data_IF_910892105711
#
_entry.id   IF_910892105711
#
_cell.length_a   1.000
_cell.length_b   1.000
_cell.length_c   1.000
_cell.angle_alpha   90.00
_cell.angle_beta   90.00
_cell.angle_gamma   90.00
#
_symmetry.space_group_name_H-M   'P 1'
#
loop_
_entity.id
_entity.type
_entity.pdbx_description
1 polymer ?
#
# COMPACT_ATOMS: atom_id res chain seq x y z
N UNK A 1 0.10 16.73 -14.35
CA UNK A 1 -0.52 15.37 -14.39
C UNK A 1 0.07 15.41 -15.54
N UNK A 2 0.99 13.85 -15.95
CA UNK A 2 1.57 13.23 -16.81
C UNK A 2 0.52 12.63 -17.65
N UNK A 3 0.26 12.93 -18.74
CA UNK A 3 -0.32 12.21 -20.00
C UNK A 3 -0.17 11.02 -20.17
N UNK A 4 0.12 9.91 -19.29
CA UNK A 4 0.53 8.70 -19.74
C UNK A 4 -0.27 7.94 -20.63
N UNK A 5 -1.31 8.36 -21.51
CA UNK A 5 -2.36 7.98 -22.60
C UNK A 5 -0.95 7.94 -23.66
N UNK A 6 -0.38 8.98 -23.94
CA UNK A 6 0.96 8.87 -24.85
C UNK A 6 1.89 7.61 -24.69
N UNK A 7 1.70 7.20 -23.01
CA UNK A 7 2.58 5.72 -23.02
C UNK A 7 2.04 4.24 -23.79
N UNK A 8 0.93 4.33 -23.30
CA UNK A 8 -0.27 3.77 -24.23
C UNK A 8 -0.13 3.57 -25.44
N UNK A 9 -0.31 4.88 -26.07
CA UNK A 9 -0.50 4.62 -27.69
C UNK A 9 1.34 4.21 -28.17
N UNK A 10 1.93 4.28 -27.40
CA UNK A 10 4.00 4.19 -27.88
C UNK A 10 3.80 2.84 -27.63
N UNK A 11 3.65 2.06 -26.45
CA UNK A 11 3.71 0.60 -26.36
C UNK A 11 2.37 -0.17 -25.72
N UNK A 12 1.34 -0.53 -26.46
CA UNK A 12 0.18 -0.81 -25.73
C UNK A 12 0.44 -2.10 -25.59
N UNK A 13 1.57 -3.14 -25.66
CA UNK A 13 1.51 -4.68 -25.12
C UNK A 13 1.90 -4.44 -24.08
N UNK A 14 2.43 -3.26 -23.49
CA UNK A 14 3.79 -3.74 -22.28
C UNK A 14 3.08 -3.84 -21.46
N UNK A 15 2.69 -4.69 -20.16
CA UNK A 15 2.08 -4.83 -18.94
C UNK A 15 2.19 -3.58 -18.36
N UNK A 16 3.10 -3.12 -17.98
CA UNK A 16 3.54 -2.25 -17.39
C UNK A 16 3.29 -0.78 -17.46
N UNK A 17 2.80 -0.17 -18.35
CA UNK A 17 1.79 0.60 -18.62
C UNK A 17 0.36 0.51 -18.59
N UNK A 18 0.03 -0.05 -18.41
CA UNK A 18 -1.37 -0.69 -17.71
C UNK A 18 -1.30 -0.94 -16.26
N UNK A 19 0.25 -0.83 -15.16
CA UNK A 19 0.48 -0.97 -13.74
C UNK A 19 0.60 0.70 -13.47
N UNK A 20 0.88 1.51 -14.57
CA UNK A 20 1.42 2.76 -14.00
C UNK A 20 0.19 4.10 -14.17
N UNK A 21 -1.07 3.47 -14.88
CA UNK A 21 -2.00 4.21 -15.42
C UNK A 21 -3.31 3.22 -14.24
N UNK A 22 -2.99 2.64 -14.04
CA UNK A 22 -4.05 2.02 -12.31
C UNK A 22 -3.30 2.31 -11.59
N UNK A 23 -2.41 2.48 -11.08
CA UNK A 23 -1.11 3.16 -9.84
C UNK A 23 -1.89 5.23 -9.76
N UNK A 24 -2.05 5.77 -11.17
CA UNK A 24 -2.31 6.81 -10.60
C UNK A 24 -4.19 6.97 -10.96
N UNK A 25 -5.01 5.91 -11.77
CA UNK A 25 -5.93 6.32 -11.52
C UNK A 25 -6.32 5.50 -9.90
N UNK A 26 -5.90 5.55 -8.74
CA UNK A 26 -6.09 4.63 -7.79
C UNK A 26 -6.10 6.12 -6.96
N UNK A 27 -4.87 7.27 -7.19
CA UNK A 27 -4.75 8.42 -6.75
C UNK A 27 -5.31 9.42 -6.94
N UNK A 28 -6.24 9.37 -8.50
CA UNK A 28 -7.85 10.00 -8.51
C UNK A 28 -8.84 9.33 -8.38
N UNK A 29 -8.76 8.53 -7.34
CA UNK A 29 -10.47 7.73 -6.59
C UNK A 29 -10.60 7.24 -7.77
N UNK A 30 -10.17 6.85 -8.86
CA UNK A 30 -11.22 6.24 -10.44
C UNK A 30 -10.81 4.35 -9.96
N UNK A 31 -11.09 3.76 -9.03
CA UNK A 31 -10.93 2.89 -8.62
C UNK A 31 -11.76 1.73 -9.44
N UNK A 32 -12.54 1.49 -10.36
CA UNK A 32 -12.73 0.89 -11.00
C UNK A 32 -11.75 0.92 -12.29
N UNK A 33 -11.44 1.83 -12.76
CA UNK A 33 -10.65 1.76 -13.76
C UNK A 33 -9.19 1.18 -13.18
N UNK A 34 -8.90 1.58 -12.33
CA UNK A 34 -7.28 1.15 -11.60
C UNK A 34 -7.59 -0.55 -11.40
N UNK A 35 -8.50 -0.83 -11.08
CA UNK A 35 -8.65 -2.78 -11.08
C UNK A 35 -8.34 -2.76 -11.96
N UNK A 36 -9.42 -2.57 -13.00
CA UNK A 36 -9.12 -2.71 -14.67
C UNK A 36 -7.60 -3.01 -15.03
N UNK A 37 -7.15 -2.00 -14.83
CA UNK A 37 -5.96 -1.84 -15.28
C UNK A 37 -4.90 -2.57 -14.86
N UNK A 38 -4.69 -3.12 -13.25
CA UNK A 38 -4.00 -3.70 -12.74
C UNK A 38 -3.94 -5.17 -12.97
N UNK A 39 -4.92 -5.55 -12.81
CA UNK A 39 -5.73 -6.93 -13.31
C UNK A 39 -5.12 -7.09 -14.31
N UNK A 40 -5.43 -6.45 -15.54
CA UNK A 40 -4.42 -6.75 -16.85
C UNK A 40 -3.17 -6.72 -16.82
N UNK A 41 -2.53 -6.06 -16.02
CA UNK A 41 -1.03 -6.03 -15.86
C UNK A 41 -0.62 -7.61 -14.93
N UNK A 42 -1.17 -7.97 -14.50
CA UNK A 42 -1.46 -9.68 -13.61
C UNK A 42 -1.75 -10.57 -14.43
N UNK A 43 -2.70 -10.22 -15.35
CA UNK A 43 -2.61 -11.43 -16.49
C UNK A 43 -2.08 -11.79 -17.46
N UNK A 44 -0.91 -10.27 -17.50
CA UNK A 44 -0.26 -10.43 -18.71
C UNK A 44 1.66 -10.41 -17.70
N UNK A 45 1.16 -11.25 -16.82
CA UNK A 45 2.25 -12.01 -15.88
C UNK A 45 3.29 -10.49 -15.34
N UNK A 46 2.86 -9.22 -15.34
CA UNK A 46 3.31 -8.79 -14.39
C UNK A 46 3.19 -8.99 -12.67
N UNK A 47 4.09 -9.62 -12.14
CA UNK A 47 4.05 -10.14 -10.55
C UNK A 47 4.65 -9.62 -9.81
N UNK A 48 4.80 -7.94 -9.68
CA UNK A 48 5.02 -7.35 -8.80
C UNK A 48 4.48 -6.98 -6.98
N UNK A 49 4.66 -7.05 -6.18
CA UNK A 49 4.39 -6.86 -4.92
C UNK A 49 4.00 -5.24 -4.97
N UNK A 50 3.80 -4.39 -5.66
CA UNK A 50 3.47 -3.41 -5.38
C UNK A 50 2.16 -3.26 -5.77
N UNK A 51 2.05 -4.10 -7.44
CA UNK A 51 0.43 -4.06 -8.11
C UNK A 51 -0.27 -5.11 -7.64
N UNK A 52 -0.45 -5.92 -6.65
CA UNK A 52 -1.02 -6.51 -5.73
C UNK A 52 -1.40 -5.70 -4.75
N UNK A 53 -0.40 -4.70 -4.02
CA UNK A 53 -0.88 -3.45 -3.23
C UNK A 53 -1.95 -2.42 -4.26
N UNK A 54 -1.66 -2.00 -4.60
CA UNK A 54 -2.68 -1.22 -5.63
C UNK A 54 -4.01 -2.15 -5.94
N UNK A 55 -3.73 -2.88 -6.20
CA UNK A 55 -5.27 -4.08 -6.45
C UNK A 55 -6.13 -4.07 -5.08
N UNK A 56 -5.39 -4.29 -4.36
CA UNK A 56 -5.86 -4.77 -3.17
C UNK A 56 -6.65 -3.63 -2.89
N UNK A 57 -5.90 -2.32 -2.68
CA UNK A 57 -6.31 -0.56 -2.32
C UNK A 57 -7.71 -0.29 -3.18
N UNK A 58 -7.38 -0.74 -4.30
CA UNK A 58 -8.83 -0.54 -5.50
C UNK A 58 -9.82 -1.36 -4.88
N UNK A 59 -9.35 -2.32 -5.06
CA UNK A 59 -10.79 -3.55 -4.24
C UNK A 59 -11.29 -3.13 -3.14
N UNK A 60 -10.43 -2.67 -2.08
CA UNK A 60 -11.27 -1.90 -0.93
C UNK A 60 -11.33 -0.83 -0.93
N UNK A 61 -11.36 0.02 -1.93
CA UNK A 61 -11.97 1.59 -1.80
C UNK A 61 -13.27 1.17 -2.27
N UNK A 62 -13.54 0.08 -3.32
CA UNK A 62 -14.81 -0.07 -3.71
C UNK A 62 -15.88 -1.00 -2.84
N UNK A 63 -15.32 -1.34 -1.82
CA UNK A 63 -15.78 -2.40 -0.46
C UNK A 63 -15.87 -3.31 -0.69
N UNK A 64 -15.22 -3.98 -1.45
CA UNK A 64 -14.82 -6.05 -2.09
C UNK A 64 -13.57 -6.08 -0.93
N UNK A 65 -13.79 -5.80 0.35
CA UNK A 65 -12.63 -6.22 0.93
C UNK A 65 -12.95 -7.64 0.93
N UNK A 66 -13.62 -8.64 1.03
CA UNK A 66 -12.65 -10.63 0.97
C UNK A 66 -12.02 -10.33 -0.09
N UNK A 67 -12.00 -9.69 -1.68
CA UNK A 67 -11.20 -9.59 -2.42
C UNK A 67 -9.93 -8.91 -2.59
N UNK A 68 -10.03 -7.94 -1.85
CA UNK A 68 -8.76 -7.29 -1.16
C UNK A 68 -7.98 -7.83 -0.07
N UNK A 69 -8.68 -8.65 0.79
CA UNK A 69 -7.66 -9.70 1.70
C UNK A 69 -7.48 -11.01 0.68
N UNK A 70 -7.52 -11.27 -0.79
CA UNK A 70 -7.15 -12.25 -0.80
C UNK A 70 -6.39 -11.82 -1.89
N UNK A 71 -6.59 -10.77 -2.88
CA UNK A 71 -4.93 -10.06 -3.96
C UNK A 71 -4.01 -9.88 -2.20
N UNK A 72 -3.86 -9.11 -1.28
CA UNK A 72 -3.39 -8.61 -0.33
C UNK A 72 -2.41 -9.89 0.36
N UNK A 73 -3.27 -11.13 0.18
CA UNK A 73 -2.98 -12.76 0.76
C UNK A 73 -1.47 -12.96 -0.44
N UNK A 74 -1.95 -12.75 -1.78
CA UNK A 74 -1.33 -13.36 -2.33
C UNK A 74 0.03 -12.71 -3.03
N UNK A 75 -0.30 -11.35 -2.26
CA UNK A 75 1.53 -10.41 -2.34
C UNK A 75 2.54 -11.33 -1.60
N UNK A 76 1.78 -11.67 -0.31
CA UNK A 76 3.10 -12.93 0.61
C UNK A 76 3.66 -14.00 -0.23
N UNK A 77 3.21 -14.11 -1.14
CA UNK A 77 3.41 -15.68 -1.64
C UNK A 77 4.35 -15.20 -2.56
N UNK A 78 5.00 -14.08 -2.84
CA UNK A 78 6.05 -13.65 -3.82
C UNK A 78 7.05 -13.55 -3.48
N UNK A 79 8.14 -13.90 -3.82
CA UNK A 79 9.77 -14.42 -3.25
C UNK A 79 10.77 -13.24 -3.35
N UNK A 80 9.82 -12.05 -4.07
CA UNK A 80 10.84 -10.83 -3.90
C UNK A 80 10.29 -9.52 -3.09
N UNK A 81 9.32 -9.99 -1.99
CA UNK A 81 8.62 -8.52 -1.69
C UNK A 81 10.21 -7.93 -0.48
N UNK A 82 10.41 -6.68 -0.88
CA UNK A 82 11.24 -6.20 -0.25
C UNK A 82 10.44 -5.68 1.15
N UNK A 83 11.25 -5.14 2.18
CA UNK A 83 10.65 -5.10 3.19
C UNK A 83 9.72 -3.72 3.64
N UNK A 84 9.48 -2.71 2.64
CA UNK A 84 9.14 -2.03 2.69
C UNK A 84 7.30 -2.32 2.02
N UNK A 85 7.33 -3.28 1.26
CA UNK A 85 6.33 -3.78 0.56
C UNK A 85 5.50 -4.58 1.39
N UNK A 86 6.23 -5.34 2.33
CA UNK A 86 5.43 -6.33 3.56
C UNK A 86 5.03 -5.65 4.38
N UNK A 87 6.00 -4.47 4.99
CA UNK A 87 5.20 -3.04 5.72
C UNK A 87 3.88 -2.65 4.98
N UNK A 88 3.69 -1.93 4.36
CA UNK A 88 2.59 -1.79 3.54
C UNK A 88 1.60 -2.82 3.84
N UNK A 89 1.87 -4.36 2.83
CA UNK A 89 1.00 -5.37 2.84
C UNK A 89 0.00 -5.52 4.46
N UNK A 90 1.13 -5.49 5.64
CA UNK A 90 0.60 -5.84 7.05
C UNK A 90 -0.71 -4.44 7.07
N UNK A 91 -0.15 -3.64 6.64
CA UNK A 91 -0.60 -2.23 7.03
C UNK A 91 -2.11 -2.42 6.46
N UNK A 92 -2.25 -2.86 5.07
CA UNK A 92 -3.74 -2.46 4.47
C UNK A 92 -4.24 -4.02 4.77
N UNK A 93 -3.75 -5.40 5.25
CA UNK A 93 -4.58 -6.22 5.61
C UNK A 93 -4.88 -5.92 7.01
N UNK A 94 -4.25 -5.07 7.84
CA UNK A 94 -5.20 -4.64 9.06
C UNK A 94 -6.42 -3.41 8.99
N UNK A 95 -6.17 -3.18 8.05
CA UNK A 95 -7.68 -1.99 7.71
C UNK A 95 -8.27 -3.02 7.16
N UNK A 96 -8.29 -3.75 6.57
CA UNK A 96 -9.44 -4.24 5.69
C UNK A 96 -9.87 -5.44 6.75
N UNK A 97 -9.19 -5.79 7.97
CA UNK A 97 -9.32 -6.65 8.98
C UNK A 97 -10.20 -5.99 9.78
N UNK A 98 -9.98 -4.66 10.48
CA UNK A 98 -10.79 -3.92 10.93
C UNK A 98 -12.37 -3.19 10.68
N UNK A 99 -12.25 -3.25 9.06
CA UNK A 99 -13.10 -2.88 8.72
C UNK A 99 -14.26 -3.83 8.54
N UNK A 100 -13.70 -5.36 8.54
CA UNK A 100 -14.69 -6.60 8.82
C UNK A 100 -14.39 -6.81 10.78
N UNK A 101 -14.34 -6.10 11.47
CA UNK A 101 -14.88 -5.58 12.55
C UNK A 101 -13.53 -6.64 13.45
N UNK A 102 -12.51 -7.40 12.99
CA UNK A 102 -11.86 -8.46 13.36
C UNK A 102 -10.77 -7.98 13.89
N UNK A 103 -11.16 -7.18 15.04
CA UNK A 103 -9.66 -6.39 15.60
C UNK A 103 -8.93 -6.85 16.34
N UNK A 104 -8.69 -8.46 16.85
CA UNK A 104 -7.29 -8.54 17.23
C UNK A 104 -6.43 -9.34 16.06
N UNK A 105 -6.95 -9.48 15.06
CA UNK A 105 -6.42 -10.02 13.94
C UNK A 105 -6.02 -8.85 13.48
N UNK A 106 -6.72 -7.51 13.52
CA UNK A 106 -6.31 -6.22 12.83
C UNK A 106 -4.87 -5.74 13.47
N UNK A 107 -5.09 -5.95 14.95
CA UNK A 107 -4.13 -5.61 15.45
C UNK A 107 -2.85 -6.15 15.31
N UNK A 108 -2.89 -7.55 14.99
CA UNK A 108 -1.39 -8.21 15.12
C UNK A 108 -0.80 -7.75 13.59
N UNK A 109 -1.63 -7.32 12.61
CA UNK A 109 -1.28 -7.28 11.25
C UNK A 109 -0.46 -5.78 11.54
N UNK A 110 -1.25 -4.81 12.53
CA UNK A 110 -0.56 -3.56 12.59
C UNK A 110 0.82 -3.93 12.91
N UNK A 111 0.68 -4.42 14.39
CA UNK A 111 2.00 -4.93 15.00
C UNK A 111 3.18 -5.04 14.00
N UNK A 112 3.42 -6.20 13.36
CA UNK A 112 3.52 -6.72 12.45
C UNK A 112 4.66 -5.46 11.36
N UNK A 113 3.30 -4.70 10.77
CA UNK A 113 3.74 -3.17 9.93
C UNK A 113 4.58 -2.40 10.65
N UNK A 114 4.08 -2.30 11.68
CA UNK A 114 4.65 -1.42 13.10
C UNK A 114 6.44 -1.75 12.89
N UNK A 115 6.57 -2.76 13.43
CA UNK A 115 7.82 -3.83 13.67
C UNK A 115 8.75 -3.76 12.32
N UNK A 116 8.34 -3.90 11.26
CA UNK A 116 9.21 -3.18 10.33
C UNK A 116 9.54 -1.73 10.08
N UNK A 117 8.59 -1.12 9.79
CA UNK A 117 8.16 0.27 9.52
C UNK A 117 9.66 1.08 10.75
N UNK A 118 9.22 1.00 11.99
CA UNK A 118 10.27 1.19 13.06
C UNK A 118 12.04 1.02 12.90
N UNK A 119 12.11 -0.46 12.37
CA UNK A 119 13.20 -1.04 11.93
C UNK A 119 13.38 -0.32 10.54
N UNK A 120 12.77 0.27 10.03
CA UNK A 120 13.22 0.87 8.86
C UNK A 120 13.63 2.39 8.59
N UNK A 121 13.23 2.98 10.24
CA UNK A 121 12.70 4.62 10.24
C UNK A 121 12.03 5.26 9.35
N UNK A 122 10.76 4.40 9.25
CA UNK A 122 9.76 4.76 7.92
C UNK A 122 8.55 6.06 9.26
N UNK A 123 9.43 7.14 9.38
CA UNK A 123 8.40 7.68 9.82
C UNK A 123 6.66 8.48 9.61
N UNK A 124 7.01 8.70 8.10
CA UNK A 124 5.99 9.19 7.52
C UNK A 124 5.21 8.10 7.37
N UNK A 125 5.52 7.07 6.86
CA UNK A 125 4.34 5.62 6.72
C UNK A 125 3.78 5.56 7.96
N UNK A 126 4.01 5.10 9.13
CA UNK A 126 3.68 5.32 10.40
C UNK A 126 3.01 6.28 10.83
N UNK A 127 3.20 7.51 10.55
CA UNK A 127 2.19 8.79 10.52
C UNK A 127 1.05 8.69 9.48
N UNK A 128 1.15 8.42 7.97
CA UNK A 128 0.42 8.39 7.19
C UNK A 128 -1.08 7.17 7.78
N UNK A 129 -0.35 5.94 8.13
CA UNK A 129 -0.91 4.98 8.69
C UNK A 129 -2.07 5.66 10.08
N UNK A 130 -1.44 6.06 10.67
CA UNK A 130 -1.92 6.49 12.30
C UNK A 130 -3.22 7.67 11.99
N UNK A 131 -2.43 8.24 10.80
CA UNK A 131 -3.85 9.54 10.51
C UNK A 131 -5.17 8.65 10.02
N UNK A 132 -4.87 7.82 8.51
CA UNK A 132 -6.06 6.80 8.24
C UNK A 132 -6.44 5.87 9.08
N UNK A 133 -6.03 5.82 10.12
CA UNK A 133 -6.27 5.10 11.11
C UNK A 133 -7.61 5.58 11.53
N UNK A 134 -7.02 7.21 12.28
CA UNK A 134 -7.96 7.79 12.95
C UNK A 134 -9.18 8.21 12.28
N UNK A 135 -9.20 8.56 10.95
CA UNK A 135 -10.76 8.78 10.18
C UNK A 135 -11.04 7.36 10.14
N UNK A 136 -10.85 6.67 10.09
CA UNK A 136 -11.49 5.14 9.94
C UNK A 136 -12.71 4.54 11.23
N UNK A 137 -12.03 4.97 12.17
CA UNK A 137 -12.40 5.31 13.61
C UNK A 137 -13.41 6.48 13.92
N UNK A 138 -13.53 7.15 12.75
CA UNK A 138 -14.40 8.40 13.06
C UNK A 138 -15.62 7.91 12.39
N UNK A 139 -16.59 8.34 13.54
CA UNK A 139 -18.30 8.04 13.30
C UNK A 139 -19.06 6.81 13.12
N UNK A 140 -17.74 5.47 14.30
CA UNK A 140 -18.52 4.49 14.54
C UNK A 140 -17.96 3.78 15.88
N UNK A 141 -18.88 3.80 16.87
CA UNK A 141 -18.45 3.88 18.13
C UNK A 141 -18.00 2.30 18.58
N UNK A 142 -18.66 0.98 17.61
CA UNK A 142 -17.86 -0.02 18.09
C UNK A 142 -16.99 -0.10 17.23
N UNK A 143 -16.11 0.67 15.88
CA UNK A 143 -15.03 0.28 15.46
C UNK A 143 -14.15 1.33 16.36
N UNK A 144 -14.25 2.59 17.13
CA UNK A 144 -13.34 3.07 18.03
C UNK A 144 -13.23 2.18 19.10
N UNK A 145 -14.52 1.32 19.50
CA UNK A 145 -13.72 0.55 21.33
C UNK A 145 -12.90 -0.59 20.47
N UNK A 146 -12.88 -1.08 19.36
CA UNK A 146 -12.27 -2.23 19.08
C UNK A 146 -10.89 -1.57 18.31
N UNK A 147 -10.83 -0.50 17.73
CA UNK A 147 -9.96 -0.04 17.39
C UNK A 147 -8.88 0.70 17.95
N UNK A 148 -9.28 0.87 19.65
CA UNK A 148 -8.40 1.78 20.42
C UNK A 148 -6.91 1.55 20.92
N UNK A 149 -6.72 -0.33 20.73
CA UNK A 149 -5.66 -0.43 20.85
C UNK A 149 -4.54 -0.62 20.07
N UNK A 150 -5.10 -0.99 18.61
CA UNK A 150 -4.58 -0.33 17.28
C UNK A 150 -3.87 1.01 17.23
N UNK A 151 -4.42 1.67 17.71
CA UNK A 151 -4.76 3.61 17.96
C UNK A 151 -3.72 3.67 19.18
N UNK A 152 -3.41 2.94 19.88
CA UNK A 152 -2.59 3.31 21.35
C UNK A 152 -1.14 2.63 20.84
N UNK A 153 -1.10 1.63 19.77
CA UNK A 153 -0.23 0.80 19.48
C UNK A 153 0.89 1.72 18.71
N UNK A 154 -0.08 2.34 17.37
CA UNK A 154 0.47 3.50 16.62
C UNK A 154 0.93 4.75 17.09
N UNK A 155 0.53 5.31 18.02
CA UNK A 155 0.48 6.40 18.65
C UNK A 155 1.87 6.23 19.02
N UNK A 156 2.10 5.50 20.12
CA UNK A 156 2.97 4.97 20.91
C UNK A 156 4.60 4.74 19.82
N UNK A 157 4.60 4.08 18.82
CA UNK A 157 5.55 3.88 17.45
C UNK A 157 5.70 5.10 17.24
N UNK A 158 4.81 5.99 16.57
CA UNK A 158 5.20 7.31 16.00
C UNK A 158 5.96 7.67 17.32
N UNK A 159 5.58 8.13 18.37
CA UNK A 159 5.99 8.78 19.47
C UNK A 159 7.53 8.28 19.05
N UNK A 160 7.68 6.69 19.65
CA UNK A 160 8.93 6.41 19.94
C UNK A 160 9.91 6.90 18.57
N UNK A 161 9.47 6.70 17.53
CA UNK A 161 10.30 6.91 15.82
C UNK A 161 10.69 8.50 15.59
N UNK A 162 9.76 9.13 15.98
CA UNK A 162 9.85 10.79 16.33
C UNK A 162 11.30 10.92 17.48
N UNK A 163 10.96 10.86 18.63
CA UNK A 163 11.68 10.96 19.36
C UNK A 163 13.41 10.24 19.37
N UNK A 164 13.78 9.48 18.24
CA UNK A 164 15.10 8.98 18.06
C UNK A 164 15.75 9.14 16.88
N UNK A 165 16.83 10.16 16.99
CA UNK A 165 17.60 10.98 16.19
C UNK A 165 18.24 10.24 14.98
N UNK A 166 18.48 8.77 15.39
CA UNK A 166 18.71 8.26 14.19
C UNK A 166 18.00 7.89 12.98
N UNK A 167 16.77 8.43 12.68
CA UNK A 167 16.02 8.31 11.78
C UNK A 167 15.54 9.59 11.04
N UNK A 168 16.28 9.81 10.57
CA UNK A 168 16.49 10.91 9.27
C UNK A 168 16.06 10.47 8.04
N UNK A 169 15.05 10.46 7.75
CA UNK A 169 14.39 10.65 6.25
C UNK A 169 15.09 10.41 5.24
N UNK A 170 15.11 10.23 4.00
CA UNK A 170 15.25 10.39 2.66
C UNK A 170 13.84 11.23 2.27
N UNK A 171 14.03 12.14 1.30
CA UNK A 171 13.05 13.04 1.15
C UNK A 171 12.21 12.25 0.23
N UNK A 172 10.72 12.44 0.51
CA UNK A 172 9.50 11.47 0.04
C UNK A 172 9.33 11.48 -1.44
N UNK A 173 10.12 12.55 -2.09
CA UNK A 173 9.97 13.07 -3.92
C UNK A 173 10.65 11.79 -4.47
N UNK A 174 11.22 10.79 -4.03
CA UNK A 174 12.27 10.01 -4.94
C UNK A 174 11.40 8.97 -5.13
N UNK A 175 10.67 8.19 -4.58
CA UNK A 175 10.77 6.31 -4.28
C UNK A 175 9.15 5.80 -4.28
N UNK A 176 8.15 6.71 -4.69
CA UNK A 176 6.61 7.06 -4.60
C UNK A 176 6.05 6.56 -6.06
N UNK A 177 6.81 6.18 -7.29
CA UNK A 177 6.34 5.92 -8.73
C UNK A 177 7.03 4.12 -8.85
N UNK A 178 6.22 3.88 -9.62
CA UNK A 178 6.83 1.95 -10.11
C UNK A 178 8.11 2.61 -11.05
N UNK A 179 8.33 3.97 -11.44
CA UNK A 179 9.50 4.00 -12.31
C UNK A 179 10.87 4.47 -11.77
N UNK A 180 10.80 4.71 -10.07
CA UNK A 180 11.58 4.71 -9.18
C UNK A 180 12.01 3.41 -9.08
N UNK A 181 10.95 2.17 -8.55
CA UNK A 181 11.38 1.21 -8.70
C UNK A 181 11.79 0.44 -9.16
N UNK A 182 11.64 1.01 -10.40
CA UNK A 182 12.45 0.02 -12.01
C UNK A 182 13.47 -0.15 -12.09
N UNK A 183 13.57 1.25 -11.73
CA UNK A 183 15.09 1.69 -11.91
C UNK A 183 16.44 1.19 -11.12
N UNK A 184 15.87 0.87 -10.23
CA UNK A 184 16.53 0.54 -9.51
C UNK A 184 17.24 -1.44 -9.48
N UNK A 185 16.56 -2.06 -10.62
CA UNK A 185 16.21 -3.55 -10.86
C UNK A 185 17.45 -3.29 -12.15
N UNK A 186 17.90 -2.33 -12.67
CA UNK A 186 18.82 -2.19 -13.85
C UNK A 186 17.87 -2.71 -15.64
N UNK A 187 16.76 -3.06 -15.46
CA UNK A 187 15.87 -2.58 -16.61
C UNK A 187 16.15 -1.41 -17.03
N UNK A 188 16.91 -1.83 -18.38
CA UNK A 188 17.34 -0.09 -18.92
C UNK A 188 16.34 0.72 -19.61
N UNK A 189 16.33 2.40 -18.56
CA UNK A 189 15.20 3.19 -19.08
C UNK A 189 15.76 3.93 -20.53
N UNK A 190 15.37 2.85 -21.57
CA UNK A 190 14.85 2.98 -22.83
C UNK A 190 13.77 3.70 -23.30
N UNK A 191 13.39 4.96 -22.56
CA UNK A 191 12.28 6.05 -23.57
C UNK A 191 12.55 7.34 -23.26
#
# INVERSE_FOLDING_TARGET
>A
MRDYTVLIQAAPDKAIVYVYRGWIQNRLENYRLAETDLMYALQHGYREPFVYLSLAHSLAAQDQIDQALKINNEMFSLSQGEARAFMEAYFQRGDFLLRKKHYDRARSFYEKGIVVATKLGLRTELSRTLADLRKALEGDAEMRQGGKDILRLLEGSVAHVQSNPLYDEPSACELESPASMANERGIPNNF
#
